data_IF_459309393099
#
_entry.id   IF_459309393099
#
_cell.length_a   1.000
_cell.length_b   1.000
_cell.length_c   1.000
_cell.angle_alpha   90.00
_cell.angle_beta   90.00
_cell.angle_gamma   90.00
#
_symmetry.space_group_name_H-M   'P 1'
#
loop_
_entity.id
_entity.type
_entity.pdbx_description
1 polymer ?
#
# COMPACT_ATOMS: atom_id res chain seq x y z
N UNK A 1 9.12 15.12 -19.36
CA UNK A 1 8.28 14.22 -19.22
C UNK A 1 7.10 14.19 -18.67
N UNK A 2 6.14 14.20 -19.13
CA UNK A 2 4.86 15.03 -18.69
C UNK A 2 4.20 14.15 -17.53
N UNK A 3 4.37 15.33 -16.46
CA UNK A 3 3.49 14.54 -15.09
C UNK A 3 2.15 15.40 -15.56
N UNK A 4 1.19 14.61 -16.35
CA UNK A 4 -0.05 14.43 -16.55
C UNK A 4 -0.36 15.13 -14.78
N UNK A 5 -0.84 16.20 -14.93
CA UNK A 5 -2.25 16.67 -13.80
C UNK A 5 -3.20 15.38 -13.40
N UNK A 6 -2.91 14.66 -12.74
CA UNK A 6 -3.64 13.37 -12.43
C UNK A 6 -4.32 14.53 -11.39
N UNK A 7 -5.57 14.53 -11.24
CA UNK A 7 -6.62 14.88 -10.37
C UNK A 7 -7.44 13.88 -10.01
N UNK A 8 -8.26 14.52 -8.75
CA UNK A 8 -9.38 13.43 -8.46
C UNK A 8 -10.33 13.52 -9.44
N UNK A 9 -11.03 12.84 -9.76
CA UNK A 9 -12.58 12.39 -10.60
C UNK A 9 -13.48 13.73 -9.97
N UNK A 10 -14.54 14.36 -10.70
CA UNK A 10 -15.35 14.98 -9.76
C UNK A 10 -16.35 14.53 -8.92
N UNK A 11 -16.46 15.08 -8.10
CA UNK A 11 -17.22 14.56 -6.51
C UNK A 11 -16.65 13.67 -5.72
N UNK A 12 -15.11 13.45 -6.32
CA UNK A 12 -14.25 12.13 -5.22
C UNK A 12 -13.41 13.54 -4.52
N UNK A 13 -12.97 13.05 -3.45
CA UNK A 13 -11.82 13.55 -2.17
C UNK A 13 -11.34 12.64 -1.74
N UNK A 14 -10.09 12.67 -1.48
CA UNK A 14 -8.57 12.38 -0.65
C UNK A 14 -8.46 12.87 0.61
N UNK A 15 -8.85 11.95 1.38
CA UNK A 15 -8.67 12.50 3.14
C UNK A 15 -8.40 11.19 3.50
N UNK A 16 -8.11 11.39 5.13
CA UNK A 16 -7.76 10.63 6.51
C UNK A 16 -9.30 9.88 6.91
N UNK A 17 -8.75 8.69 6.83
CA UNK A 17 -10.13 7.60 6.96
C UNK A 17 -10.23 7.90 8.49
N UNK A 18 -11.55 7.64 8.91
CA UNK A 18 -12.22 7.88 10.63
C UNK A 18 -12.45 6.36 10.74
N UNK A 19 -13.00 6.71 11.76
CA UNK A 19 -13.65 5.03 12.52
C UNK A 19 -14.87 4.57 11.75
N UNK A 20 -15.36 5.42 11.25
CA UNK A 20 -16.69 4.96 10.27
C UNK A 20 -16.32 4.40 9.03
N UNK A 21 -15.09 4.61 8.38
CA UNK A 21 -14.50 4.43 6.99
C UNK A 21 -14.13 2.45 7.45
N UNK A 22 -14.14 2.00 8.80
CA UNK A 22 -13.41 0.58 9.40
C UNK A 22 -14.00 -0.39 8.22
N UNK A 23 -15.76 -1.07 8.54
CA UNK A 23 -16.08 -1.65 7.65
C UNK A 23 -15.76 -1.52 6.20
N UNK A 24 -15.81 -0.07 5.75
CA UNK A 24 -15.72 -0.04 4.03
C UNK A 24 -13.90 -0.45 3.60
N UNK A 25 -12.93 -0.11 4.61
CA UNK A 25 -11.58 -0.54 4.08
C UNK A 25 -11.55 -2.20 4.34
N UNK A 26 -12.52 -2.75 5.45
CA UNK A 26 -12.02 -4.05 5.26
C UNK A 26 -12.58 -4.92 4.15
N UNK A 27 -13.95 -4.45 4.03
CA UNK A 27 -14.44 -4.73 2.60
C UNK A 27 -13.47 -4.95 1.57
N UNK A 28 -13.14 -3.41 1.40
CA UNK A 28 -12.01 -3.51 0.03
C UNK A 28 -10.77 -4.09 -0.08
N UNK A 29 -9.89 -4.43 1.02
CA UNK A 29 -8.94 -5.00 1.47
C UNK A 29 -8.79 -6.43 1.28
N UNK A 30 -10.81 -6.79 1.73
CA UNK A 30 -10.68 -8.25 1.69
C UNK A 30 -10.81 -8.54 0.50
N UNK A 31 -12.03 -7.85 -0.66
CA UNK A 31 -12.23 -8.06 -2.17
C UNK A 31 -10.86 -8.48 -2.62
N UNK A 32 -9.68 -7.43 -2.67
CA UNK A 32 -8.34 -7.76 -3.29
C UNK A 32 -7.64 -8.91 -2.97
N UNK A 33 -8.13 -9.72 -1.69
CA UNK A 33 -7.65 -10.80 -1.57
C UNK A 33 -6.31 -10.17 -0.75
N UNK A 34 -6.08 -9.34 0.09
CA UNK A 34 -4.91 -8.83 0.80
C UNK A 34 -5.55 -9.10 2.55
N UNK A 35 -4.09 -9.61 3.12
CA UNK A 35 -4.06 -9.77 4.61
C UNK A 35 -4.77 -8.74 5.53
N UNK A 36 -6.17 -8.88 6.02
CA UNK A 36 -7.14 -7.95 6.74
C UNK A 36 -6.39 -8.21 8.24
N UNK A 37 -5.46 -8.78 8.70
CA UNK A 37 -4.98 -8.53 10.25
C UNK A 37 -4.16 -7.50 10.45
N UNK A 38 -3.86 -6.67 9.54
CA UNK A 38 -2.96 -5.43 10.08
C UNK A 38 -3.61 -4.32 9.51
N UNK A 39 -4.43 -4.06 9.78
CA UNK A 39 -5.46 -2.84 9.28
C UNK A 39 -5.87 -2.09 11.12
N UNK A 40 -5.38 -1.26 10.60
CA UNK A 40 -5.55 0.16 11.32
C UNK A 40 -5.68 1.25 10.82
N UNK A 41 -7.20 1.22 11.23
CA UNK A 41 -7.77 2.63 10.58
C UNK A 41 -7.30 3.99 10.68
N UNK A 42 -6.74 4.49 11.68
CA UNK A 42 -5.64 5.63 11.65
C UNK A 42 -4.93 6.08 11.27
N UNK A 43 -4.21 4.95 10.20
CA UNK A 43 -3.27 4.67 9.39
C UNK A 43 -3.46 4.78 8.02
N UNK A 44 -4.50 4.85 7.75
CA UNK A 44 -4.88 5.21 6.21
C UNK A 44 -5.58 5.90 5.60
N UNK A 45 -5.10 6.42 4.40
CA UNK A 45 -5.68 7.06 3.53
C UNK A 45 -6.92 7.02 2.78
N UNK A 46 -7.55 7.52 2.32
CA UNK A 46 -8.92 6.78 1.63
C UNK A 46 -9.30 8.08 0.59
N UNK A 47 -10.15 7.59 -0.84
CA UNK A 47 -10.89 8.05 -1.27
C UNK A 47 -11.89 8.14 -1.44
N UNK A 48 -12.54 8.48 -1.47
CA UNK A 48 -14.47 8.99 -1.64
C UNK A 48 -15.00 9.80 -2.41
N UNK A 49 -16.14 8.62 -3.19
CA UNK A 49 -16.82 9.08 -4.51
C UNK A 49 -17.87 9.59 -4.05
N UNK A 50 -18.70 10.90 -3.97
CA UNK A 50 -19.93 10.01 -3.34
C UNK A 50 -19.95 9.57 -2.06
N UNK A 51 -21.34 9.16 -1.75
CA UNK A 51 -20.99 8.22 -0.83
C UNK A 51 -20.21 7.28 -0.54
N UNK A 52 -19.35 6.43 -1.43
CA UNK A 52 -18.60 5.42 -1.27
C UNK A 52 -16.81 5.38 -1.18
N UNK A 53 -16.69 4.42 -0.48
CA UNK A 53 -15.41 4.60 -0.58
C UNK A 53 -14.85 3.80 -1.78
N UNK A 54 -13.85 4.20 -2.51
CA UNK A 54 -13.40 3.68 -3.48
C UNK A 54 -12.26 3.27 -3.74
N UNK A 55 -11.29 4.09 -2.91
CA UNK A 55 -9.94 3.54 -2.65
C UNK A 55 -9.15 3.60 -1.57
N UNK A 56 -8.23 2.79 -1.08
CA UNK A 56 -8.00 2.84 0.54
C UNK A 56 -6.50 2.33 0.36
N UNK A 57 -5.47 3.07 1.32
CA UNK A 57 -3.63 2.72 0.93
C UNK A 57 -3.24 2.87 2.70
N UNK A 58 -2.43 2.33 3.06
CA UNK A 58 -1.77 1.99 4.87
C UNK A 58 -0.69 2.21 4.66
N UNK A 59 -0.42 3.49 5.32
CA UNK A 59 1.15 3.61 5.47
C UNK A 59 1.48 3.48 7.51
N UNK A 60 1.81 2.16 7.36
CA UNK A 60 2.02 1.75 9.08
C UNK A 60 3.22 2.60 9.20
N UNK A 61 3.51 2.47 10.71
CA UNK A 61 4.37 3.44 11.20
C UNK A 61 5.30 2.79 12.24
N UNK A 62 6.54 1.97 12.30
CA UNK A 62 7.36 1.16 12.78
C UNK A 62 8.57 2.13 13.67
N UNK A 63 9.35 1.93 14.37
CA UNK A 63 10.37 2.60 15.24
C UNK A 63 11.67 2.45 13.98
N UNK A 64 11.30 4.01 13.02
CA UNK A 64 12.58 4.03 12.27
C UNK A 64 11.86 3.55 10.78
N UNK A 65 11.14 3.47 10.70
CA UNK A 65 10.64 3.31 8.85
C UNK A 65 9.34 3.43 9.40
N UNK A 66 8.71 3.27 7.60
CA UNK A 66 7.44 3.13 7.60
C UNK A 66 7.07 2.08 6.32
N UNK A 67 5.73 1.75 6.34
CA UNK A 67 5.73 0.65 5.51
C UNK A 67 4.31 1.15 4.56
N UNK A 68 4.49 1.31 2.90
CA UNK A 68 3.27 1.77 1.95
C UNK A 68 2.72 0.15 2.09
N UNK A 69 1.53 0.50 3.00
CA UNK A 69 0.75 -1.21 2.75
C UNK A 69 -0.83 -1.51 2.15
N UNK A 70 -1.46 -2.32 1.90
CA UNK A 70 -3.24 -2.72 1.79
C UNK A 70 -3.27 -1.47 0.46
N UNK A 71 -2.63 -1.06 -0.05
CA UNK A 71 -3.02 -0.08 -1.45
C UNK A 71 -4.64 -1.13 -2.06
N UNK A 72 -5.54 -0.77 -2.32
CA UNK A 72 -6.77 -1.05 -3.16
C UNK A 72 -7.57 -0.07 -3.61
N UNK A 73 -7.74 -0.61 -4.95
CA UNK A 73 -8.70 0.35 -5.64
C UNK A 73 -10.20 -0.73 -6.32
N UNK A 74 -11.10 -0.05 -5.61
CA UNK A 74 -12.52 -1.30 -6.16
C UNK A 74 -12.07 -1.27 -7.82
N UNK A 75 -12.62 -2.78 -7.95
CA UNK A 75 -12.50 -2.97 -9.75
C UNK A 75 -13.32 -1.70 -10.52
N UNK A 76 -14.56 -1.59 -9.96
CA UNK A 76 -14.94 -0.02 -11.18
C UNK A 76 -14.09 1.06 -10.76
N UNK A 77 -13.70 1.22 -9.97
CA UNK A 77 -12.69 2.86 -10.51
C UNK A 77 -11.17 2.45 -10.52
N UNK A 78 -11.01 1.53 -11.08
CA UNK A 78 -9.55 1.09 -11.55
C UNK A 78 -9.39 1.56 -13.50
N UNK A 79 -8.04 1.94 -13.18
CA UNK A 79 -7.72 2.80 -14.83
C UNK A 79 -7.93 4.32 -14.73
N UNK A 80 -8.21 4.67 -13.44
CA UNK A 80 -8.77 6.34 -13.63
C UNK A 80 -7.50 6.72 -12.48
N UNK A 81 -6.23 6.48 -12.71
CA UNK A 81 -5.09 6.94 -11.50
C UNK A 81 -5.77 7.43 -10.79
N UNK A 82 -6.49 6.57 -9.53
CA UNK A 82 -6.46 6.67 -8.12
C UNK A 82 -5.71 6.25 -7.02
N UNK A 83 -5.14 5.26 -7.92
CA UNK A 83 -3.62 4.24 -7.31
C UNK A 83 -2.63 5.15 -7.70
N UNK A 84 -2.37 5.82 -8.61
CA UNK A 84 -1.17 6.46 -8.49
C UNK A 84 -1.44 7.66 -7.90
N UNK A 85 -2.52 8.66 -7.68
CA UNK A 85 -2.90 9.88 -6.63
C UNK A 85 -2.70 9.14 -5.63
N UNK A 86 -3.38 8.12 -5.32
CA UNK A 86 -2.85 7.23 -3.60
C UNK A 86 -1.82 6.97 -3.14
N UNK A 87 -0.58 6.11 -4.14
CA UNK A 87 0.27 6.48 -3.99
C UNK A 87 1.23 7.44 -3.85
N UNK A 88 1.41 8.51 -4.63
CA UNK A 88 1.77 9.60 -4.62
C UNK A 88 1.64 10.07 -3.13
N UNK A 89 0.64 10.61 -3.10
CA UNK A 89 -0.11 11.07 -1.72
C UNK A 89 1.06 10.24 -0.39
N UNK A 90 0.44 8.99 -0.76
CA UNK A 90 1.56 8.18 0.60
C UNK A 90 2.70 8.11 1.03
N UNK A 91 3.93 8.58 -0.25
CA UNK A 91 5.09 9.43 -0.55
C UNK A 91 5.28 10.21 0.20
N UNK A 92 4.60 11.28 -0.37
CA UNK A 92 4.36 12.65 -0.05
C UNK A 92 4.11 12.60 2.05
N UNK A 93 3.13 11.84 2.17
CA UNK A 93 2.97 12.11 3.62
C UNK A 93 4.10 11.48 4.53
N UNK A 94 4.99 10.50 3.99
CA UNK A 94 5.83 9.24 4.47
C UNK A 94 6.66 10.51 5.02
N UNK A 95 7.21 10.25 6.64
CA UNK A 95 8.32 11.14 6.88
C UNK A 95 9.91 10.01 7.72
N UNK A 96 9.58 9.03 7.14
CA UNK A 96 10.33 7.88 7.80
C UNK A 96 10.89 7.22 6.07
N UNK A 97 12.07 6.55 6.42
CA UNK A 97 12.52 5.59 5.11
C UNK A 97 11.20 4.68 5.06
N UNK A 98 10.94 4.79 3.70
CA UNK A 98 9.80 4.44 3.10
C UNK A 98 9.90 2.72 2.88
N UNK A 99 9.49 1.73 3.07
CA UNK A 99 9.53 0.41 2.27
C UNK A 99 8.15 -0.31 2.02
N UNK A 100 7.78 -1.33 0.86
CA UNK A 100 6.64 -2.21 0.88
C UNK A 100 7.19 -3.33 0.63
N UNK A 101 6.06 -4.34 0.58
CA UNK A 101 5.96 -5.57 0.21
C UNK A 101 4.73 -5.46 -0.90
N UNK A 102 5.03 -6.39 -2.00
CA UNK A 102 3.98 -6.50 -3.25
C UNK A 102 4.33 -7.62 -3.90
N UNK A 103 3.21 -7.84 -4.29
CA UNK A 103 3.11 -9.56 -5.24
C UNK A 103 3.42 -9.27 -6.76
N UNK A 104 4.21 -9.99 -7.51
CA UNK A 104 4.63 -10.47 -8.11
C UNK A 104 4.84 -9.27 -9.06
N UNK A 105 5.28 -9.24 -10.26
CA UNK A 105 6.52 -7.94 -10.87
C UNK A 105 5.52 -6.92 -11.43
N UNK A 106 4.56 -7.42 -11.92
CA UNK A 106 3.13 -6.05 -12.64
C UNK A 106 3.17 -4.75 -11.34
N UNK A 107 3.43 -5.56 -10.09
CA UNK A 107 3.12 -4.43 -8.60
C UNK A 107 4.76 -4.08 -8.93
N UNK A 108 5.66 -4.63 -9.07
CA UNK A 108 6.91 -4.06 -8.47
C UNK A 108 6.82 -2.54 -9.68
N UNK A 109 6.70 -3.22 -11.00
CA UNK A 109 6.88 -2.19 -12.22
C UNK A 109 5.69 -0.92 -11.46
N UNK A 110 4.78 -1.20 -11.39
CA UNK A 110 3.91 0.07 -10.88
C UNK A 110 4.57 0.55 -9.83
N UNK A 111 5.11 0.12 -8.80
CA UNK A 111 5.51 0.95 -7.85
C UNK A 111 7.37 1.61 -8.58
N UNK A 112 7.97 0.54 -9.28
CA UNK A 112 9.06 1.45 -9.75
C UNK A 112 9.27 3.25 -10.20
N UNK A 113 7.81 2.72 -11.10
CA UNK A 113 7.38 4.22 -11.53
C UNK A 113 7.36 5.63 -10.60
N UNK A 114 7.68 5.16 -8.94
CA UNK A 114 7.55 6.14 -8.20
C UNK A 114 8.99 5.96 -7.50
N UNK A 115 10.14 5.47 -7.77
CA UNK A 115 10.80 5.62 -7.54
C UNK A 115 11.63 4.49 -6.38
N UNK A 116 10.39 3.50 -6.24
CA UNK A 116 10.90 2.24 -5.54
C UNK A 116 11.93 1.27 -6.02
N UNK A 117 13.09 1.12 -5.67
CA UNK A 117 14.10 -0.19 -6.02
C UNK A 117 13.80 -1.41 -5.46
N UNK A 118 14.21 -2.11 -6.02
CA UNK A 118 14.08 -3.93 -5.42
C UNK A 118 15.44 -4.03 -4.63
N UNK A 119 14.69 -4.45 -3.23
CA UNK A 119 15.87 -4.67 -2.11
C UNK A 119 15.69 -6.40 -2.29
N UNK A 120 16.70 -7.16 -1.18
CA UNK A 120 16.96 -8.21 -0.95
C UNK A 120 15.89 -8.31 0.58
N UNK A 121 15.18 -9.33 1.06
CA UNK A 121 14.52 -9.56 2.14
C UNK A 121 16.27 -9.33 3.65
N UNK A 122 17.12 -9.47 3.43
CA UNK A 122 18.18 -9.47 4.24
C UNK A 122 18.19 -7.86 4.07
N UNK A 123 18.02 -7.36 3.34
CA UNK A 123 18.52 -5.55 3.19
C UNK A 123 17.42 -5.28 4.08
N UNK A 124 15.89 -5.45 4.49
CA UNK A 124 14.88 -4.44 4.93
C UNK A 124 15.58 -4.73 6.55
N UNK A 125 15.25 -3.44 7.11
CA UNK A 125 15.60 -2.96 8.57
C UNK A 125 15.20 -4.32 9.48
N UNK A 126 15.75 -4.73 10.07
CA UNK A 126 15.32 -5.92 11.34
C UNK A 126 13.85 -5.93 11.72
N UNK A 127 13.67 -4.76 12.28
CA UNK A 127 12.31 -4.82 12.70
C UNK A 127 11.20 -4.81 11.93
N UNK A 128 11.20 -4.26 10.28
CA UNK A 128 10.80 -5.03 9.53
C UNK A 128 10.57 -6.74 9.15
N UNK A 129 11.81 -7.00 9.20
CA UNK A 129 11.74 -8.24 9.26
C UNK A 129 10.87 -9.12 10.09
N UNK A 130 10.90 -8.43 11.76
CA UNK A 130 10.06 -9.54 12.58
C UNK A 130 9.16 -9.04 13.01
N UNK A 131 8.47 -7.59 12.73
CA UNK A 131 7.21 -7.04 13.10
C UNK A 131 6.63 -6.68 12.50
N UNK A 132 7.12 -6.43 11.12
CA UNK A 132 6.22 -5.84 9.40
C UNK A 132 5.84 -6.24 8.69
N UNK A 133 6.45 -6.61 7.48
CA UNK A 133 6.18 -7.25 6.87
C UNK A 133 6.49 -8.61 6.68
N UNK A 134 6.95 -9.56 7.35
CA UNK A 134 6.37 -10.86 7.61
C UNK A 134 6.93 -11.41 8.83
N UNK A 135 6.08 -10.55 9.78
CA UNK A 135 5.73 -11.63 11.19
C UNK A 135 4.63 -12.63 11.04
N UNK A 136 4.46 -13.70 10.41
CA UNK A 136 3.94 -14.40 10.30
C UNK A 136 4.27 -15.56 11.49
N UNK A 137 3.74 -14.73 12.46
CA UNK A 137 3.89 -15.55 14.14
C UNK A 137 2.40 -17.10 13.23
N UNK A 138 3.19 -18.15 13.75
CA UNK A 138 2.53 -19.04 12.87
C UNK A 138 1.49 -19.75 13.31
N UNK A 139 0.66 -19.09 12.96
CA UNK A 139 -0.78 -18.89 13.21
C UNK A 139 -2.30 -18.68 12.32
N UNK A 140 -1.98 -17.54 10.97
CA UNK A 140 -2.61 -17.20 10.42
C UNK A 140 -1.41 -16.70 8.87
N UNK A 141 -1.42 -17.93 8.68
CA UNK A 141 -0.83 -18.25 7.22
C UNK A 141 -1.55 -17.90 5.91
N UNK A 142 -2.89 -17.79 5.69
CA UNK A 142 -3.89 -17.17 4.82
C UNK A 142 -2.88 -17.11 3.15
N UNK A 143 -2.22 -15.47 4.05
CA UNK A 143 -1.11 -14.92 2.78
C UNK A 143 -0.14 -16.10 2.20
N UNK A 144 0.57 -16.81 2.88
CA UNK A 144 1.77 -17.52 2.78
C UNK A 144 1.30 -18.34 2.08
N UNK A 145 0.03 -19.41 2.44
CA UNK A 145 -0.68 -20.57 1.42
C UNK A 145 -1.45 -19.86 0.27
N UNK A 146 -2.18 -18.65 -0.19
CA UNK A 146 -1.97 -18.19 -1.19
C UNK A 146 -0.75 -17.80 -1.78
N UNK A 147 0.04 -17.60 -1.12
CA UNK A 147 1.40 -17.21 -2.27
C UNK A 147 2.23 -18.07 -2.75
N UNK A 148 1.95 -19.26 -1.83
CA UNK A 148 2.82 -20.57 -2.43
C UNK A 148 1.62 -21.22 -3.23
N UNK A 149 0.34 -20.93 -3.16
CA UNK A 149 -0.67 -21.48 -4.43
C UNK A 149 -0.57 -20.65 -5.32
N UNK A 150 -0.20 -19.59 -5.59
CA UNK A 150 -0.37 -18.67 -6.75
C UNK A 150 1.22 -19.06 -7.71
N UNK A 151 1.52 -19.45 -7.02
CA UNK A 151 3.26 -19.19 -7.43
C UNK A 151 3.93 -18.04 -7.52
N UNK A 152 3.58 -16.76 -7.25
CA UNK A 152 3.35 -15.39 -7.29
C UNK A 152 4.50 -15.23 -6.51
N UNK A 153 6.19 -14.45 -7.03
CA UNK A 153 7.09 -13.80 -6.10
C UNK A 153 6.66 -12.58 -5.15
N UNK A 154 6.95 -13.16 -3.99
CA UNK A 154 7.03 -11.47 -3.10
C UNK A 154 8.07 -10.76 -2.97
N UNK A 155 7.84 -9.49 -3.45
CA UNK A 155 8.99 -8.77 -4.14
C UNK A 155 9.52 -7.64 -2.74
N UNK A 156 10.11 -7.52 -2.09
CA UNK A 156 10.42 -5.80 -1.45
C UNK A 156 10.61 -4.96 -1.96
N UNK A 157 10.80 -3.23 -1.67
CA UNK A 157 11.22 -2.96 -2.53
C UNK A 157 11.40 -1.71 -1.25
N UNK A 158 12.59 -0.92 -1.63
CA UNK A 158 12.66 0.75 -0.54
C UNK A 158 12.28 2.05 -1.61
N UNK A 159 11.81 2.68 -1.26
CA UNK A 159 11.63 3.82 -1.97
C UNK A 159 13.11 5.09 -1.02
N UNK A 160 13.27 5.07 -2.22
CA UNK A 160 14.59 5.82 -2.80
C UNK A 160 14.17 7.33 -3.85
N UNK A 161 13.54 8.20 -2.68
CA UNK A 161 13.25 9.66 -2.99
C UNK A 161 14.40 10.40 -3.75
N UNK A 162 14.33 11.58 -4.34
CA UNK A 162 15.34 12.23 -4.42
C UNK A 162 16.15 12.81 -3.11
N UNK A 163 17.11 12.54 -3.13
CA UNK A 163 18.34 13.10 -2.05
C UNK A 163 18.19 14.33 -2.59
N UNK A 164 17.75 15.28 -1.86
CA UNK A 164 18.24 16.66 -2.16
C UNK A 164 19.88 16.82 -1.31
N UNK A 165 20.67 16.39 -2.21
CA UNK A 165 22.22 16.47 -2.26
C UNK A 165 22.50 18.08 -1.85
#
# INVERSE_FOLDING_TARGET
MNQSNLSLPSGCMLRKATSADKWSILLLVFSAKLDPTQLNWQQFWVIECGDNLVACGQLRNFSGAQELGSLVVASAWRGRGLGTLLTQHLINTATQPLYLECLGERLAQFYSRFNFVLISFEDLPQFLRTTGLCTLNDKFRLSQLAKKLLKVPVIFMEYRGHTNS
#
